data_IF_026507317482
#
_entry.id   IF_026507317482
#
_cell.length_a   1.000
_cell.length_b   1.000
_cell.length_c   1.000
_cell.angle_alpha   90.00
_cell.angle_beta   90.00
_cell.angle_gamma   90.00
#
_symmetry.space_group_name_H-M   'P 1'
#
loop_
_entity.id
_entity.type
_entity.pdbx_description
1 polymer ?
#
# COMPACT_ATOMS: atom_id res chain seq x y z
N UNK A 1 1.28 -23.09 -76.08
CA UNK A 1 2.76 -22.55 -76.13
C UNK A 1 3.38 -22.38 -74.73
N UNK A 2 4.56 -22.63 -74.81
CA UNK A 2 5.33 -22.69 -73.35
C UNK A 2 4.84 -22.55 -72.24
N UNK A 3 5.46 -22.77 -71.04
CA UNK A 3 6.78 -24.09 -71.33
C UNK A 3 7.05 -24.50 -69.31
N UNK A 4 7.37 -25.59 -69.74
CA UNK A 4 8.21 -26.29 -68.94
C UNK A 4 8.76 -25.15 -67.50
N UNK A 5 9.19 -25.97 -65.97
CA UNK A 5 10.05 -25.26 -64.97
C UNK A 5 10.70 -26.18 -64.26
N UNK A 6 10.39 -26.61 -64.19
CA UNK A 6 10.99 -27.59 -62.63
C UNK A 6 12.31 -27.26 -62.29
N UNK A 7 12.90 -26.61 -60.99
CA UNK A 7 13.82 -26.94 -60.05
C UNK A 7 13.67 -26.91 -58.64
N UNK A 8 14.24 -27.79 -57.88
CA UNK A 8 14.20 -28.21 -56.55
C UNK A 8 16.03 -27.79 -56.12
N UNK A 9 16.77 -27.80 -55.07
CA UNK A 9 16.31 -27.21 -54.18
C UNK A 9 17.41 -26.52 -53.71
N UNK A 10 17.72 -25.41 -53.17
CA UNK A 10 19.42 -25.05 -52.15
C UNK A 10 19.20 -24.86 -50.96
N UNK A 11 19.90 -25.57 -49.91
CA UNK A 11 20.44 -25.70 -48.74
C UNK A 11 20.87 -24.52 -48.45
N UNK A 12 21.49 -23.65 -47.61
CA UNK A 12 22.68 -22.95 -47.58
C UNK A 12 22.49 -22.98 -45.60
N UNK A 13 23.20 -24.22 -45.06
CA UNK A 13 23.84 -23.86 -43.75
C UNK A 13 25.02 -23.02 -43.82
N UNK A 14 24.91 -21.78 -42.54
CA UNK A 14 25.99 -20.75 -42.39
C UNK A 14 25.95 -20.80 -40.87
N UNK A 15 26.59 -21.86 -40.18
CA UNK A 15 27.06 -22.10 -38.80
C UNK A 15 28.74 -21.07 -39.09
N UNK A 16 28.92 -20.74 -38.23
CA UNK A 16 29.92 -19.69 -37.48
C UNK A 16 29.28 -19.53 -36.17
N UNK A 17 29.46 -20.07 -34.96
CA UNK A 17 31.13 -20.42 -34.11
C UNK A 17 32.06 -19.19 -33.50
N UNK A 18 32.06 -18.81 -32.40
CA UNK A 18 32.92 -18.44 -31.68
C UNK A 18 34.23 -17.47 -31.98
N UNK A 19 34.23 -16.44 -31.47
CA UNK A 19 35.42 -15.97 -31.09
C UNK A 19 35.32 -15.83 -30.04
N UNK A 20 36.53 -16.40 -29.46
CA UNK A 20 36.45 -16.62 -27.63
C UNK A 20 38.24 -16.10 -28.05
N UNK A 21 38.64 -14.17 -28.32
CA UNK A 21 39.61 -13.84 -28.10
C UNK A 21 40.07 -13.24 -26.65
N UNK A 22 40.92 -14.28 -25.87
CA UNK A 22 41.93 -13.44 -24.83
C UNK A 22 42.95 -12.97 -25.27
N UNK A 23 42.65 -11.47 -24.61
CA UNK A 23 43.76 -11.04 -24.35
C UNK A 23 44.21 -10.43 -23.13
N UNK A 24 45.32 -11.06 -22.58
CA UNK A 24 45.96 -11.36 -21.51
C UNK A 24 46.89 -9.84 -21.55
N UNK A 25 46.98 -8.75 -20.74
CA UNK A 25 47.68 -8.19 -20.33
C UNK A 25 48.22 -8.19 -18.95
N UNK A 26 49.27 -8.53 -18.73
CA UNK A 26 49.79 -8.73 -17.07
C UNK A 26 50.20 -6.67 -17.26
N UNK A 27 50.08 -6.43 -16.10
CA UNK A 27 50.78 -5.47 -15.54
C UNK A 27 50.87 -4.88 -14.36
N UNK A 28 51.60 -5.48 -13.25
CA UNK A 28 52.04 -5.52 -11.92
C UNK A 28 51.87 -3.85 -11.42
N UNK A 29 51.41 -3.39 -11.05
CA UNK A 29 51.37 -2.29 -9.97
C UNK A 29 51.15 -2.39 -8.40
N UNK A 30 52.33 -2.54 -8.10
CA UNK A 30 52.02 -2.77 -6.48
C UNK A 30 52.19 -2.06 -5.98
N UNK A 31 50.87 -1.17 -5.74
CA UNK A 31 50.48 0.07 -4.31
C UNK A 31 49.80 -0.72 -3.10
N UNK A 32 51.19 -0.77 -2.26
CA UNK A 32 50.61 -0.69 -0.53
C UNK A 32 50.05 0.42 -0.36
N UNK A 33 48.18 0.52 -0.06
CA UNK A 33 47.31 1.22 0.60
C UNK A 33 46.89 0.30 2.15
N UNK A 34 47.06 0.92 3.00
CA UNK A 34 47.01 0.96 4.48
C UNK A 34 45.21 0.08 4.64
N UNK A 35 45.46 -0.57 5.77
CA UNK A 35 43.46 -0.70 5.26
C UNK A 35 43.36 0.42 6.56
N UNK A 36 42.72 1.44 5.60
CA UNK A 36 41.96 2.20 6.56
C UNK A 36 40.18 1.40 6.96
N UNK A 37 40.35 1.04 8.04
CA UNK A 37 39.06 0.60 8.62
C UNK A 37 38.05 1.31 8.25
N UNK A 38 37.23 1.73 7.07
CA UNK A 38 36.10 2.34 7.12
C UNK A 38 35.24 1.75 7.93
N UNK A 39 35.37 2.17 9.07
CA UNK A 39 33.41 2.09 10.11
C UNK A 39 32.47 1.60 9.22
N UNK A 40 31.90 0.01 9.67
CA UNK A 40 30.59 -0.04 8.61
C UNK A 40 29.88 1.63 8.35
N UNK A 41 29.72 2.21 7.30
CA UNK A 41 28.12 2.96 8.15
C UNK A 41 27.11 2.62 8.61
N UNK A 42 27.04 3.09 10.52
CA UNK A 42 25.90 3.16 10.49
C UNK A 42 24.59 3.27 9.53
N UNK A 43 24.38 1.93 9.37
CA UNK A 43 22.71 1.91 8.26
C UNK A 43 21.65 2.78 9.69
N UNK A 44 21.68 3.83 9.00
CA UNK A 44 20.17 4.36 9.58
C UNK A 44 19.23 3.42 9.74
N UNK A 45 18.58 3.13 10.69
CA UNK A 45 17.60 1.88 10.48
C UNK A 45 16.83 2.73 9.72
N UNK A 46 16.40 2.01 8.78
CA UNK A 46 15.40 2.27 7.55
C UNK A 46 14.22 2.12 8.15
N UNK A 47 13.59 3.54 8.28
CA UNK A 47 12.42 3.40 9.37
C UNK A 47 11.25 2.06 8.68
N UNK A 48 11.13 1.04 9.31
CA UNK A 48 10.36 -0.12 9.06
C UNK A 48 8.87 -0.08 8.42
N UNK A 49 8.89 0.43 7.01
CA UNK A 49 7.78 1.29 6.63
C UNK A 49 7.03 -0.27 6.56
N UNK A 50 7.39 -1.54 7.06
CA UNK A 50 6.15 -2.63 6.83
C UNK A 50 5.50 -2.66 8.54
N UNK A 51 4.44 -2.89 9.00
CA UNK A 51 3.78 -3.10 10.52
C UNK A 51 3.03 -4.20 10.22
N UNK A 52 2.82 -5.20 11.10
CA UNK A 52 1.69 -6.09 11.33
C UNK A 52 0.70 -5.74 12.18
N UNK A 53 -0.60 -5.92 11.39
CA UNK A 53 -2.11 -5.58 11.94
C UNK A 53 -2.53 -6.88 12.36
N UNK A 54 -1.91 -7.75 12.97
CA UNK A 54 -2.44 -9.10 12.91
C UNK A 54 -3.09 -10.13 12.12
N UNK A 55 -3.28 -11.41 12.30
CA UNK A 55 -3.82 -11.93 11.22
C UNK A 55 -3.18 -12.46 10.17
N UNK A 56 -1.61 -12.14 10.01
CA UNK A 56 -1.30 -12.60 8.80
C UNK A 56 -1.41 -11.10 7.85
N UNK A 57 -1.76 -10.31 8.00
CA UNK A 57 -2.26 -8.69 7.29
C UNK A 57 -0.97 -8.06 7.32
N UNK A 58 -0.32 -7.42 6.55
CA UNK A 58 1.04 -6.64 6.42
C UNK A 58 0.54 -5.34 5.84
N UNK A 59 0.55 -4.34 6.99
CA UNK A 59 0.88 -3.06 6.65
C UNK A 59 1.75 -2.42 5.93
N UNK A 60 1.67 -1.60 4.78
CA UNK A 60 3.05 -0.77 4.09
C UNK A 60 2.25 0.48 3.76
N UNK A 61 3.10 1.38 4.31
CA UNK A 61 2.76 3.07 4.22
C UNK A 61 4.35 3.48 3.09
N UNK A 62 3.11 3.98 1.72
CA UNK A 62 4.25 4.66 0.64
C UNK A 62 4.52 5.81 0.81
N UNK A 63 5.08 6.90 0.94
CA UNK A 63 5.83 7.68 0.59
C UNK A 63 6.06 8.15 -0.66
N UNK A 64 6.98 7.63 -1.27
CA UNK A 64 7.19 7.89 -2.92
C UNK A 64 6.97 6.20 -3.57
N UNK A 65 6.67 6.78 -4.75
CA UNK A 65 6.36 5.54 -6.03
C UNK A 65 7.76 5.62 -7.05
N UNK A 66 8.38 4.84 -7.48
CA UNK A 66 8.47 3.41 -7.19
C UNK A 66 9.26 3.00 -6.03
N UNK A 67 9.59 3.57 -5.43
CA UNK A 67 11.09 3.48 -4.66
C UNK A 67 10.03 2.46 -2.74
N UNK A 68 8.98 3.23 -2.65
CA UNK A 68 8.80 2.41 -1.42
C UNK A 68 7.39 1.15 -1.85
N UNK A 69 8.33 0.86 -3.14
CA UNK A 69 6.73 -0.53 -3.05
C UNK A 69 7.42 -1.96 -2.56
N UNK A 70 6.95 -2.34 -1.96
CA UNK A 70 7.58 -3.44 -0.99
C UNK A 70 8.30 -4.53 -1.96
N UNK A 71 9.74 -5.43 -1.61
CA UNK A 71 10.04 -6.12 -2.18
C UNK A 71 9.17 -7.93 -2.81
N UNK A 72 9.26 -7.74 -3.11
CA UNK A 72 8.44 -8.98 -4.54
C UNK A 72 9.05 -10.32 -3.58
N UNK A 73 8.07 -10.49 -2.81
CA UNK A 73 8.28 -11.93 -1.62
C UNK A 73 6.89 -12.70 -1.81
N UNK A 74 7.23 -13.94 -1.44
CA UNK A 74 5.72 -14.98 -1.09
C UNK A 74 4.54 -14.15 -0.88
N UNK A 75 3.83 -14.37 -1.93
CA UNK A 75 1.94 -13.30 -1.82
C UNK A 75 1.40 -13.49 -0.52
N UNK A 76 1.31 -12.47 0.58
CA UNK A 76 0.44 -12.68 1.49
C UNK A 76 -1.05 -11.50 2.01
N UNK A 77 -2.27 -11.40 2.20
CA UNK A 77 -2.84 -10.63 2.31
C UNK A 77 -2.05 -9.14 2.52
N UNK A 78 -2.47 -7.97 2.21
CA UNK A 78 -1.97 -6.35 3.07
C UNK A 78 -2.56 -5.22 2.89
N UNK A 79 -2.26 -4.82 3.73
CA UNK A 79 -2.74 -3.18 3.32
C UNK A 79 -1.51 -2.20 2.76
N UNK A 80 -1.96 -1.15 1.67
CA UNK A 80 -0.60 -0.69 0.87
C UNK A 80 -1.20 1.02 0.89
N UNK A 81 -1.09 1.65 1.50
CA UNK A 81 -1.10 2.68 2.08
C UNK A 81 -0.65 4.19 1.20
N UNK A 82 -1.93 4.24 0.20
CA UNK A 82 -0.67 5.07 -0.84
C UNK A 82 -1.61 7.00 -1.02
N UNK A 83 -2.12 7.00 -0.09
CA UNK A 83 -2.85 8.63 0.46
C UNK A 83 -2.14 9.46 0.30
N UNK A 84 -2.20 10.70 -0.51
CA UNK A 84 -2.04 11.64 -0.41
C UNK A 84 0.14 11.25 -1.50
N UNK A 85 0.09 10.69 -1.89
CA UNK A 85 1.39 9.77 -2.52
C UNK A 85 0.85 10.87 -4.15
N UNK A 86 2.03 11.47 -4.47
CA UNK A 86 2.17 11.78 -5.73
C UNK A 86 2.84 10.54 -6.23
N UNK A 87 2.09 10.32 -7.79
CA UNK A 87 2.46 9.71 -8.85
C UNK A 87 2.09 9.91 -10.34
N UNK A 88 3.50 10.21 -10.91
CA UNK A 88 3.46 10.17 -12.31
C UNK A 88 2.79 9.00 -12.84
N UNK A 89 2.97 8.70 -14.18
CA UNK A 89 2.25 8.28 -15.14
C UNK A 89 3.02 6.98 -15.27
N UNK A 90 4.66 6.88 -15.07
CA UNK A 90 5.34 5.68 -15.14
C UNK A 90 5.12 5.19 -13.58
N UNK A 91 5.50 6.31 -12.53
CA UNK A 91 5.00 5.56 -11.05
C UNK A 91 3.67 4.85 -10.70
N UNK A 92 2.66 5.56 -11.32
CA UNK A 92 1.28 4.60 -11.44
C UNK A 92 1.40 2.79 -12.39
N UNK A 93 2.21 2.95 -13.50
CA UNK A 93 2.56 2.32 -14.06
C UNK A 93 2.84 0.60 -13.59
N UNK A 94 4.11 1.04 -12.42
CA UNK A 94 4.73 0.74 -11.56
C UNK A 94 4.53 -0.32 -10.56
N UNK A 95 2.95 1.07 -10.32
CA UNK A 95 2.27 0.12 -9.03
C UNK A 95 1.06 -0.72 -9.39
N UNK A 96 0.50 -0.40 -10.84
CA UNK A 96 -0.16 -1.59 -11.12
C UNK A 96 0.53 -2.94 -11.38
N UNK A 97 1.72 -2.75 -12.31
CA UNK A 97 2.55 -3.56 -12.22
C UNK A 97 2.51 -4.41 -10.73
N UNK A 98 3.20 -3.49 -9.94
CA UNK A 98 3.41 -4.56 -8.40
C UNK A 98 1.77 -5.02 -8.10
N UNK A 99 0.91 -4.46 -8.17
CA UNK A 99 -0.54 -5.18 -7.93
C UNK A 99 -0.60 -6.42 -8.50
N UNK A 100 -0.72 -6.60 -9.85
CA UNK A 100 -1.02 -7.74 -10.64
C UNK A 100 -0.35 -9.17 -10.13
N UNK A 101 1.23 -8.83 -9.42
CA UNK A 101 1.84 -9.86 -8.97
C UNK A 101 1.63 -10.19 -7.75
N UNK A 102 1.05 -9.35 -6.97
CA UNK A 102 1.03 -9.43 -5.03
C UNK A 102 -0.95 -10.08 -4.73
N UNK A 103 -1.57 -9.43 -6.21
CA UNK A 103 -2.84 -9.24 -5.12
C UNK A 103 -3.75 -10.57 -6.05
N UNK A 104 -4.30 -11.56 -5.36
CA UNK A 104 -4.94 -12.51 -5.89
C UNK A 104 -6.14 -12.54 -4.37
N UNK A 105 -7.63 -12.87 -5.61
CA UNK A 105 -8.27 -13.70 -4.29
C UNK A 105 -8.01 -14.33 -3.09
N UNK A 106 -7.19 -14.89 -2.88
CA UNK A 106 -6.45 -15.30 -1.96
C UNK A 106 -5.76 -15.02 -0.74
N UNK A 107 -5.38 -14.12 -1.69
CA UNK A 107 -3.98 -12.92 -1.07
C UNK A 107 -4.73 -11.85 -1.49
N UNK A 108 -5.58 -10.85 -0.80
CA UNK A 108 -6.23 -9.71 -1.15
C UNK A 108 -5.03 -8.50 -0.83
N UNK A 109 -4.94 -7.78 -1.53
CA UNK A 109 -4.36 -5.96 -1.58
C UNK A 109 -5.39 -5.20 -0.89
N UNK A 110 -5.33 -4.13 0.22
CA UNK A 110 -5.93 -3.27 -0.11
C UNK A 110 -5.92 -2.22 0.03
N UNK A 111 -5.96 -1.69 -1.17
CA UNK A 111 -5.19 -0.12 -1.71
C UNK A 111 -5.90 1.24 -0.33
N UNK A 112 -5.34 1.89 0.52
CA UNK A 112 -5.82 3.35 0.54
C UNK A 112 -5.56 3.99 0.28
N UNK A 113 -6.91 4.84 -0.79
CA UNK A 113 -6.24 6.09 -1.14
C UNK A 113 -7.30 6.63 -1.41
N UNK A 114 -7.16 8.20 -1.32
CA UNK A 114 -8.47 9.15 -1.20
C UNK A 114 -8.01 10.51 -2.68
N UNK A 115 -8.89 11.24 -2.08
CA UNK A 115 -9.33 12.22 -3.55
C UNK A 115 -8.05 12.89 -3.80
N UNK A 116 -6.91 13.25 -2.65
CA UNK A 116 -5.94 13.59 -2.46
C UNK A 116 -4.77 12.50 -2.97
N UNK A 117 -4.66 11.50 -3.45
CA UNK A 117 -3.72 10.51 -3.91
C UNK A 117 -3.75 10.92 -5.60
N UNK A 118 -1.81 11.05 -6.13
CA UNK A 118 -1.79 11.80 -7.19
C UNK A 118 -2.91 11.40 -8.52
N UNK A 119 -3.24 11.81 -9.24
CA UNK A 119 -4.12 12.03 -10.18
C UNK A 119 -3.63 10.83 -11.39
N UNK A 120 -2.87 10.27 -11.34
CA UNK A 120 -2.36 9.04 -12.65
C UNK A 120 -2.86 7.94 -11.92
N UNK A 121 -2.55 7.74 -10.44
CA UNK A 121 -2.82 6.33 -9.73
C UNK A 121 -4.46 6.59 -9.67
N UNK A 122 -4.99 7.60 -9.34
CA UNK A 122 -6.62 7.61 -9.47
C UNK A 122 -7.36 7.28 -10.87
N UNK A 123 -6.83 8.06 -11.39
CA UNK A 123 -7.08 7.30 -13.18
C UNK A 123 -6.89 5.83 -13.44
N UNK A 124 -5.95 5.33 -12.95
CA UNK A 124 -5.80 3.50 -13.28
C UNK A 124 -6.75 3.25 -12.05
N UNK A 125 -6.84 3.67 -11.12
CA UNK A 125 -8.28 2.72 -10.57
C UNK A 125 -9.83 2.80 -11.12
N UNK A 126 -10.10 3.84 -11.74
CA UNK A 126 -10.83 4.31 -12.53
C UNK A 126 -11.05 3.79 -13.71
N UNK A 127 -10.10 3.31 -14.61
CA UNK A 127 -10.19 2.63 -15.73
C UNK A 127 -10.23 0.96 -15.56
N UNK A 128 -11.17 0.90 -14.55
CA UNK A 128 -11.08 -0.92 -14.22
C UNK A 128 -11.88 -1.31 -15.62
N UNK A 129 -10.48 -2.35 -15.24
CA UNK A 129 -10.85 -3.94 -16.46
C UNK A 129 -10.82 -4.67 -14.74
N UNK A 130 -11.65 -5.24 -14.69
CA UNK A 130 -12.17 -5.97 -13.15
C UNK A 130 -11.44 -7.18 -12.87
N UNK A 131 -9.82 -6.74 -12.18
CA UNK A 131 -8.76 -7.26 -11.99
C UNK A 131 -8.67 -7.72 -10.20
N UNK A 132 -9.10 -9.01 -10.76
CA UNK A 132 -9.48 -9.71 -9.23
C UNK A 132 -8.41 -9.98 -8.36
N UNK A 133 -8.59 -9.82 -6.55
CA UNK A 133 -7.87 -9.57 -5.89
C UNK A 133 -7.11 -8.20 -4.96
N UNK A 134 -7.73 -7.56 -5.34
CA UNK A 134 -7.39 -6.21 -4.65
C UNK A 134 -8.75 -5.17 -4.49
N UNK A 135 -8.66 -4.30 -3.83
CA UNK A 135 -9.63 -3.68 -3.26
C UNK A 135 -9.62 -2.04 -2.92
N UNK A 136 -9.81 -1.40 -3.23
CA UNK A 136 -9.52 0.15 -2.53
C UNK A 136 -10.67 0.75 -1.90
N UNK A 137 -9.77 1.24 -0.77
CA UNK A 137 -10.95 1.39 0.28
C UNK A 137 -10.47 3.00 0.32
N UNK A 138 -11.75 3.90 0.73
CA UNK A 138 -11.33 5.28 1.10
C UNK A 138 -12.11 6.38 1.72
N UNK A 139 -12.38 7.42 1.17
CA UNK A 139 -13.51 8.11 1.83
C UNK A 139 -13.92 8.28 0.06
N UNK A 140 -15.06 8.40 -0.48
CA UNK A 140 -15.59 8.48 -1.58
C UNK A 140 -15.82 10.23 -1.55
N UNK A 141 -15.39 11.10 -2.62
CA UNK A 141 -15.51 12.26 -2.79
C UNK A 141 -15.94 12.43 -3.95
N UNK A 142 -16.38 13.67 -4.93
CA UNK A 142 -17.29 13.80 -6.26
C UNK A 142 -16.08 13.34 -7.39
N UNK A 143 -14.79 13.64 -7.66
CA UNK A 143 -13.60 12.61 -8.38
C UNK A 143 -12.87 11.53 -8.28
N UNK A 144 -13.82 10.82 -7.11
CA UNK A 144 -12.58 9.65 -6.50
C UNK A 144 -13.56 8.87 -6.03
N UNK A 145 -14.25 7.44 -6.57
CA UNK A 145 -15.05 6.74 -5.85
C UNK A 145 -14.44 5.31 -5.75
N UNK A 146 -13.99 4.83 -4.65
CA UNK A 146 -13.27 3.43 -3.88
C UNK A 146 -14.28 2.47 -4.07
N UNK A 147 -13.78 1.24 -4.34
CA UNK A 147 -14.18 0.15 -4.51
C UNK A 147 -15.11 0.04 -3.00
N UNK A 148 -14.57 0.19 -1.55
CA UNK A 148 -15.21 0.28 -0.66
C UNK A 148 -15.00 1.85 -0.21
N UNK A 149 -16.68 2.49 0.18
CA UNK A 149 -17.07 3.62 0.46
C UNK A 149 -16.32 4.23 2.25
N UNK A 150 -15.64 5.03 2.84
CA UNK A 150 -15.32 5.03 4.24
C UNK A 150 -16.14 6.34 4.61
N UNK A 151 -17.46 6.09 5.64
CA UNK A 151 -17.95 7.47 6.36
C UNK A 151 -17.33 7.85 6.76
N UNK A 152 -16.31 9.04 6.94
CA UNK A 152 -15.38 10.01 7.31
C UNK A 152 -14.98 11.21 6.92
N UNK A 153 -14.38 12.22 7.21
CA UNK A 153 -14.38 13.91 6.96
C UNK A 153 -12.92 13.49 6.61
N UNK A 154 -12.40 14.34 5.49
CA UNK A 154 -11.07 14.43 4.60
C UNK A 154 -10.20 15.21 5.88
N UNK A 155 -10.84 15.89 7.04
CA UNK A 155 -9.88 16.45 7.98
C UNK A 155 -9.56 15.25 9.15
N UNK A 156 -10.47 14.50 9.47
CA UNK A 156 -10.05 12.88 10.64
C UNK A 156 -9.53 12.33 9.82
N UNK A 157 -9.52 11.92 9.04
CA UNK A 157 -8.63 11.00 7.73
C UNK A 157 -6.88 11.80 7.64
N UNK A 158 -7.15 12.97 7.58
CA UNK A 158 -5.82 13.55 7.56
C UNK A 158 -4.98 13.80 8.96
N UNK A 159 -6.08 14.28 9.80
CA UNK A 159 -5.29 13.85 11.24
C UNK A 159 -4.71 12.29 11.86
N UNK A 160 -5.25 11.39 11.28
CA UNK A 160 -5.06 10.32 11.64
C UNK A 160 -3.78 9.84 11.19
N UNK A 161 -3.74 10.36 9.60
CA UNK A 161 -2.66 10.15 8.97
C UNK A 161 -1.47 10.47 9.31
N UNK A 162 -1.44 11.81 9.63
CA UNK A 162 -0.01 12.78 10.17
C UNK A 162 0.42 12.53 11.88
N UNK A 163 -1.07 11.99 12.57
CA UNK A 163 -0.75 11.02 13.54
C UNK A 163 0.20 9.73 13.66
N UNK A 164 0.23 9.12 12.46
CA UNK A 164 0.69 8.02 12.48
C UNK A 164 1.85 8.37 11.85
N UNK A 165 1.89 9.30 11.51
CA UNK A 165 3.81 9.51 10.98
C UNK A 165 4.16 10.24 12.11
N UNK A 166 3.55 10.95 13.24
CA UNK A 166 4.43 11.24 13.99
C UNK A 166 4.46 10.28 15.45
N UNK A 167 4.41 8.85 14.82
CA UNK A 167 4.65 7.90 15.58
C UNK A 167 3.84 7.35 16.40
N UNK A 168 2.20 7.90 16.62
CA UNK A 168 1.43 6.84 17.20
C UNK A 168 1.32 5.91 16.58
N UNK A 169 0.86 4.63 17.44
CA UNK A 169 1.13 3.02 17.28
C UNK A 169 -0.36 2.84 16.84
N UNK A 170 -0.16 1.96 15.77
CA UNK A 170 -1.10 2.11 14.66
C UNK A 170 -2.03 1.07 15.37
N UNK A 171 -2.19 0.74 16.52
CA UNK A 171 -3.22 0.15 17.64
C UNK A 171 -4.09 0.87 17.77
N UNK A 172 -3.79 2.02 18.03
CA UNK A 172 -3.98 3.44 18.71
C UNK A 172 -5.30 4.32 17.77
N UNK A 173 -4.60 3.58 16.61
CA UNK A 173 -5.52 4.64 15.09
C UNK A 173 -6.71 3.10 15.03
N UNK A 174 -6.68 2.29 15.22
CA UNK A 174 -7.64 0.93 14.87
C UNK A 174 -8.63 0.83 15.96
N UNK A 175 -8.25 1.39 17.29
CA UNK A 175 -9.14 1.34 18.40
C UNK A 175 -10.12 2.02 18.36
N UNK A 176 -11.45 1.79 17.98
CA UNK A 176 -12.34 3.01 18.43
C UNK A 176 -12.35 2.17 19.89
N UNK A 177 -12.93 3.62 20.04
CA UNK A 177 -12.74 3.71 21.84
C UNK A 177 -14.57 3.09 22.48
N UNK A 178 -14.72 1.74 22.57
CA UNK A 178 -16.04 1.75 22.66
C UNK A 178 -16.74 1.95 23.92
N UNK A 179 -16.11 2.66 24.84
CA UNK A 179 -16.42 3.61 26.28
C UNK A 179 -17.55 4.55 26.27
N UNK A 180 -18.38 4.07 24.58
CA UNK A 180 -19.92 4.59 25.19
C UNK A 180 -20.34 3.53 26.14
N UNK A 181 -20.70 3.90 27.30
CA UNK A 181 -21.46 3.45 27.82
C UNK A 181 -22.86 3.27 27.68
N UNK A 182 -23.40 1.70 27.60
CA UNK A 182 -25.02 1.19 27.53
C UNK A 182 -25.69 2.40 28.34
N UNK A 183 -26.48 3.52 27.96
CA UNK A 183 -27.69 3.64 28.16
C UNK A 183 -28.51 3.08 28.15
N UNK A 184 -28.59 2.17 29.17
CA UNK A 184 -30.35 1.46 28.68
C UNK A 184 -31.09 2.52 28.81
N UNK A 185 -32.45 2.38 28.49
CA UNK A 185 -33.50 3.44 28.41
C UNK A 185 -33.79 4.01 29.45
N UNK A 186 -33.41 3.25 30.20
CA UNK A 186 -34.02 3.70 31.88
C UNK A 186 -33.03 5.14 32.12
N UNK A 187 -31.63 4.72 32.21
CA UNK A 187 -30.82 6.15 32.25
C UNK A 187 -31.10 7.23 31.85
N UNK A 188 -31.40 7.12 30.24
CA UNK A 188 -31.91 8.13 29.43
C UNK A 188 -32.45 8.88 29.37
N UNK A 189 -33.98 8.34 30.83
CA UNK A 189 -35.46 8.95 31.28
C UNK A 189 -34.60 9.92 32.18
N UNK A 190 -33.55 9.36 33.37
CA UNK A 190 -33.35 10.24 34.21
C UNK A 190 -32.48 11.60 33.61
N UNK A 191 -31.81 11.10 33.02
CA UNK A 191 -30.54 12.46 32.32
C UNK A 191 -31.76 13.40 31.95
N UNK A 192 -32.74 13.38 30.76
CA UNK A 192 -33.56 14.43 30.92
C UNK A 192 -34.11 15.34 31.50
N UNK A 193 -34.41 14.77 32.56
CA UNK A 193 -34.42 15.55 33.66
C UNK A 193 -34.03 16.40 34.63
N UNK A 194 -32.54 16.08 34.63
CA UNK A 194 -31.18 17.15 34.40
C UNK A 194 -30.86 17.92 34.24
N UNK A 195 -31.10 17.79 32.65
CA UNK A 195 -30.58 18.38 31.70
C UNK A 195 -30.98 20.04 31.33
N UNK A 196 -31.81 20.24 32.37
CA UNK A 196 -32.50 21.87 32.38
C UNK A 196 -31.64 22.38 33.28
N UNK A 197 -30.63 22.34 33.99
CA UNK A 197 -29.96 22.77 34.85
C UNK A 197 -28.40 22.63 34.88
N UNK A 198 -27.98 21.66 33.55
CA UNK A 198 -26.30 21.86 33.09
C UNK A 198 -25.61 22.12 32.19
N UNK A 199 -26.36 22.91 31.43
CA UNK A 199 -25.72 23.18 30.10
C UNK A 199 -24.91 24.77 30.51
N UNK A 200 -23.73 24.37 30.93
CA UNK A 200 -22.52 25.28 30.78
C UNK A 200 -21.45 24.78 32.05
N UNK A 201 -20.95 23.63 31.82
CA UNK A 201 -19.56 23.24 31.56
C UNK A 201 -18.66 22.83 30.71
N UNK A 202 -17.52 23.32 30.05
CA UNK A 202 -16.41 23.49 29.57
C UNK A 202 -16.42 21.59 29.47
N UNK A 203 -16.01 21.00 28.33
CA UNK A 203 -15.56 20.01 27.58
C UNK A 203 -13.87 20.14 27.43
N UNK A 204 -13.36 20.67 28.08
CA UNK A 204 -11.94 20.66 28.22
C UNK A 204 -10.93 19.47 28.48
N UNK A 205 -11.53 18.58 28.12
CA UNK A 205 -10.72 17.36 27.78
C UNK A 205 -9.60 16.86 26.62
N UNK A 206 -8.43 16.72 26.13
CA UNK A 206 -7.71 16.44 25.11
C UNK A 206 -8.28 15.65 24.46
N UNK A 207 -8.72 16.10 22.46
CA UNK A 207 -9.48 15.55 22.21
C UNK A 207 -8.93 14.10 22.06
N UNK A 208 -10.01 13.21 21.57
CA UNK A 208 -9.74 11.36 21.92
C UNK A 208 -8.64 11.61 20.33
N UNK A 209 -7.58 10.49 20.68
CA UNK A 209 -6.91 10.00 19.66
C UNK A 209 -7.25 9.92 18.20
N UNK A 210 -7.21 10.11 17.26
CA UNK A 210 -8.20 10.00 15.91
C UNK A 210 -7.88 8.67 15.51
N UNK A 211 -8.65 8.36 14.96
CA UNK A 211 -9.20 7.02 14.71
C UNK A 211 -9.17 7.03 13.16
N UNK A 212 -8.24 5.81 12.29
CA UNK A 212 -8.19 5.47 10.80
C UNK A 212 -8.94 4.72 10.46
N UNK A 213 -10.37 5.72 10.07
CA UNK A 213 -11.79 4.45 9.77
C UNK A 213 -11.11 4.21 7.96
N UNK A 214 -10.35 4.38 7.76
CA UNK A 214 -10.22 3.91 6.22
C UNK A 214 -9.07 2.99 6.47
N UNK A 215 -8.07 2.65 6.98
CA UNK A 215 -7.20 1.59 7.96
C UNK A 215 -8.26 0.45 8.85
N UNK A 216 -9.00 0.82 9.15
CA UNK A 216 -9.73 0.15 10.41
C UNK A 216 -10.63 -0.62 9.60
N UNK A 217 -11.44 -0.12 7.97
CA UNK A 217 -12.25 -1.00 7.24
C UNK A 217 -11.53 -1.72 6.73
N UNK A 218 -10.33 -1.66 6.45
CA UNK A 218 -9.40 -2.72 5.78
C UNK A 218 -9.20 -4.05 6.52
N UNK A 219 -8.96 -3.62 7.61
CA UNK A 219 -8.65 -4.42 8.65
C UNK A 219 -9.87 -5.21 8.91
N UNK A 220 -10.85 -4.59 8.56
CA UNK A 220 -12.63 -5.47 9.22
C UNK A 220 -12.70 -6.32 8.18
N UNK A 221 -12.42 -5.95 7.24
CA UNK A 221 -12.54 -7.01 5.83
C UNK A 221 -12.02 -8.20 5.28
N UNK A 222 -10.52 -8.01 6.18
CA UNK A 222 -9.90 -8.94 6.09
C UNK A 222 -10.18 -10.06 6.88
N UNK A 223 -10.29 -9.74 8.24
CA UNK A 223 -11.10 -10.23 9.40
C UNK A 223 -12.36 -10.94 8.83
N UNK A 224 -13.26 -10.53 8.04
CA UNK A 224 -14.29 -11.37 7.51
C UNK A 224 -14.00 -12.36 6.50
N UNK A 225 -12.99 -11.81 5.61
CA UNK A 225 -12.89 -12.87 4.69
C UNK A 225 -12.56 -14.30 5.16
N UNK A 226 -11.57 -13.82 6.08
CA UNK A 226 -11.02 -15.23 7.04
C UNK A 226 -12.14 -15.83 7.67
N UNK A 227 -12.88 -15.14 8.41
CA UNK A 227 -14.05 -16.18 9.14
C UNK A 227 -14.52 -16.56 8.22
N UNK A 228 -15.01 -16.10 7.03
CA UNK A 228 -15.62 -16.77 5.71
C UNK A 228 -14.72 -17.72 4.88
N UNK A 229 -13.87 -18.12 5.35
CA UNK A 229 -12.80 -19.09 4.58
C UNK A 229 -13.10 -18.80 3.17
N UNK A 230 -13.20 -17.44 2.78
CA UNK A 230 -13.08 -16.91 1.53
C UNK A 230 -11.05 -16.58 1.20
N UNK A 231 -10.62 -16.41 2.21
CA UNK A 231 -8.76 -16.25 2.21
C UNK A 231 -8.20 -17.41 3.54
#
# INVERSE_FOLDING_TARGET
>A
MVGVGKRRPYISTASLRLSRVLLRFAAAFLFALAPVHAAPPVAGAAKRLERDLGQGLAYHRIHELPRDLPAIQAPRPCVVDVRYVSADPGAATAFLAWLTFHASPRTPVFVLANADTGGALLASFGARDSRPGFVVVGIASRNFHPDLAVRASAEDERRAYDAFEAGVAIAVLLTDHPDKIRNDEASLAADRLADSAAQAVAKDGPPPPPIDATLQRAVHVHRALLALKKI
#
